data_IF_474218830000
#
_entry.id   IF_474218830000
#
_cell.length_a   1.000
_cell.length_b   1.000
_cell.length_c   1.000
_cell.angle_alpha   90.00
_cell.angle_beta   90.00
_cell.angle_gamma   90.00
#
_symmetry.space_group_name_H-M   'P 1'
#
loop_
_entity.id
_entity.type
_entity.pdbx_description
1 polymer ?
#
# COMPACT_ATOMS: atom_id res chain seq x y z
N UNK A 1 27.09 6.28 16.29
CA UNK A 1 27.77 6.92 15.40
C UNK A 1 25.82 8.15 15.28
N UNK A 2 26.23 9.37 14.82
CA UNK A 2 25.30 10.21 14.15
C UNK A 2 24.69 9.72 13.22
N UNK A 3 23.27 10.17 12.67
CA UNK A 3 22.59 9.76 11.58
C UNK A 3 22.97 10.88 10.81
N UNK A 4 22.99 10.90 9.33
CA UNK A 4 23.32 11.56 8.78
C UNK A 4 21.92 12.70 8.57
N UNK A 5 21.90 13.88 7.97
CA UNK A 5 21.06 14.57 7.66
C UNK A 5 19.97 13.77 6.50
N UNK A 6 18.65 13.85 6.99
CA UNK A 6 17.64 13.20 6.01
C UNK A 6 16.84 14.01 5.74
N UNK A 7 16.34 14.35 4.64
CA UNK A 7 15.11 15.28 4.00
C UNK A 7 13.77 14.97 4.17
N UNK A 8 13.38 13.41 4.24
CA UNK A 8 12.87 12.92 4.52
C UNK A 8 12.99 11.06 4.94
N UNK A 9 12.51 10.71 6.27
CA UNK A 9 12.14 9.44 6.79
C UNK A 9 11.01 8.53 6.11
N UNK A 10 11.44 7.48 5.52
CA UNK A 10 10.23 6.46 5.34
C UNK A 10 10.00 5.18 6.58
N UNK A 11 9.21 5.37 7.06
CA UNK A 11 8.75 4.11 8.11
C UNK A 11 7.88 3.22 6.93
N UNK A 12 8.47 2.11 7.31
CA UNK A 12 8.23 1.26 6.01
C UNK A 12 8.60 0.82 4.81
N UNK A 13 9.80 1.91 4.07
CA UNK A 13 10.30 2.60 3.13
C UNK A 13 10.94 0.90 2.60
N UNK A 14 10.84 -0.10 2.92
CA UNK A 14 11.12 -1.18 2.15
C UNK A 14 9.74 -2.43 1.91
N UNK A 15 9.08 -1.24 1.65
CA UNK A 15 7.87 -2.25 1.58
C UNK A 15 7.73 -1.97 -0.15
N UNK A 16 6.72 -2.29 -1.30
CA UNK A 16 6.45 -1.74 -2.20
C UNK A 16 6.10 -0.53 -2.57
N UNK A 17 5.07 0.41 -1.52
CA UNK A 17 5.00 1.67 -2.32
C UNK A 17 6.48 2.58 -1.58
N UNK A 18 7.00 2.30 -1.22
CA UNK A 18 8.09 2.86 -0.21
C UNK A 18 9.19 2.48 -0.97
N UNK A 19 9.54 1.23 -2.10
CA UNK A 19 10.74 1.45 -3.01
C UNK A 19 10.20 2.45 -3.80
N UNK A 20 9.13 2.42 -4.78
CA UNK A 20 8.97 3.68 -5.70
C UNK A 20 8.95 4.63 -5.11
N UNK A 21 8.87 5.18 -3.75
CA UNK A 21 8.86 6.90 -3.15
C UNK A 21 10.26 6.76 -2.96
N UNK A 22 11.13 6.00 -2.80
CA UNK A 22 12.42 6.34 -2.01
C UNK A 22 12.97 6.66 -3.97
N UNK A 23 12.59 5.79 -4.68
CA UNK A 23 13.82 5.88 -6.09
C UNK A 23 13.38 7.42 -6.86
N UNK A 24 11.84 7.72 -6.38
CA UNK A 24 11.18 9.20 -6.84
C UNK A 24 11.89 10.20 -6.20
N UNK A 25 12.18 10.23 -4.59
CA UNK A 25 12.43 11.36 -4.18
C UNK A 25 13.90 11.26 -4.15
N UNK A 26 14.76 10.25 -4.50
CA UNK A 26 16.28 10.52 -4.78
C UNK A 26 16.27 10.86 -6.07
N UNK A 27 15.70 10.70 -7.13
CA UNK A 27 15.37 11.53 -8.07
C UNK A 27 15.74 13.04 -8.57
N UNK A 28 14.87 13.53 -6.97
CA UNK A 28 14.43 15.01 -6.88
C UNK A 28 15.55 15.65 -6.20
N UNK A 29 16.63 14.58 -6.32
CA UNK A 29 17.49 14.72 -5.31
C UNK A 29 17.39 15.05 -3.47
N UNK A 30 16.77 14.10 -3.11
CA UNK A 30 16.48 14.80 -1.72
C UNK A 30 17.10 13.66 -1.06
N UNK A 31 17.63 13.68 0.32
CA UNK A 31 18.16 12.43 1.09
C UNK A 31 16.81 11.88 1.55
N UNK A 32 17.11 10.24 1.35
CA UNK A 32 16.44 9.56 2.12
C UNK A 32 16.67 8.14 3.07
N UNK A 33 15.53 8.48 4.77
CA UNK A 33 16.05 7.29 5.22
C UNK A 33 15.27 6.43 5.34
N UNK A 34 15.16 4.98 4.93
CA UNK A 34 14.52 4.19 5.31
C UNK A 34 14.31 3.26 6.40
N UNK A 35 13.73 3.36 7.47
CA UNK A 35 12.90 1.93 8.59
C UNK A 35 13.05 0.92 8.05
N UNK A 36 13.42 -0.28 8.37
CA UNK A 36 13.19 -1.16 8.45
C UNK A 36 13.24 -2.16 9.33
N UNK A 37 12.56 -3.60 9.72
CA UNK A 37 12.97 -4.73 10.45
C UNK A 37 13.73 -5.28 9.96
N UNK A 38 14.28 -5.35 8.89
CA UNK A 38 14.90 -6.22 8.17
C UNK A 38 15.56 -5.61 6.48
N UNK A 39 16.81 -5.77 7.11
CA UNK A 39 17.55 -4.89 6.14
C UNK A 39 17.85 -5.96 4.97
N UNK A 40 17.90 -6.87 4.25
CA UNK A 40 17.52 -7.62 3.27
C UNK A 40 16.33 -7.62 2.76
N UNK A 41 15.01 -7.17 3.35
CA UNK A 41 13.73 -6.37 2.78
C UNK A 41 14.17 -5.69 1.74
N UNK A 42 15.34 -4.31 2.26
CA UNK A 42 15.71 -3.05 1.10
C UNK A 42 16.92 -3.63 0.89
N UNK A 43 17.22 -4.82 0.55
CA UNK A 43 18.76 -4.84 -0.36
C UNK A 43 18.51 -3.93 -2.19
N UNK A 44 17.56 -4.01 -2.43
CA UNK A 44 17.29 -3.31 -3.60
C UNK A 44 17.23 -1.92 -3.55
N UNK A 45 17.61 -0.92 -2.34
CA UNK A 45 17.52 0.41 -2.20
C UNK A 45 19.13 0.51 -2.38
N UNK A 46 20.01 -0.33 -1.93
CA UNK A 46 21.48 0.05 -1.43
C UNK A 46 22.24 0.42 -2.67
N UNK A 47 21.37 0.40 -3.51
CA UNK A 47 21.95 0.90 -4.94
C UNK A 47 21.72 2.50 -5.19
N UNK A 48 20.76 2.65 -4.57
CA UNK A 48 20.24 4.32 -4.58
C UNK A 48 21.54 5.43 -3.46
N UNK A 49 21.73 6.33 -4.57
CA UNK A 49 22.40 7.38 -3.68
C UNK A 49 22.09 8.31 -2.67
N UNK A 50 22.22 8.66 -1.40
CA UNK A 50 21.61 9.58 -0.73
C UNK A 50 20.50 8.74 -0.21
N UNK A 51 20.93 6.97 0.30
CA UNK A 51 20.19 6.02 1.19
C UNK A 51 20.61 6.03 1.68
N UNK A 52 20.12 5.61 3.64
CA UNK A 52 20.20 5.45 4.86
C UNK A 52 18.98 4.44 5.02
N UNK A 53 20.09 3.32 5.33
CA UNK A 53 19.02 2.33 5.92
C UNK A 53 19.11 1.70 7.18
N UNK A 54 18.18 2.01 7.89
CA UNK A 54 18.09 1.83 9.37
C UNK A 54 17.39 0.85 10.09
N UNK A 55 18.07 -0.12 10.73
CA UNK A 55 17.73 -1.41 10.94
C UNK A 55 16.56 -1.03 12.62
N UNK A 56 15.18 -0.71 12.29
CA UNK A 56 14.96 -0.12 13.57
C UNK A 56 13.08 -0.53 13.72
N UNK A 57 12.65 -0.98 14.73
CA UNK A 57 11.59 -1.23 15.15
C UNK A 57 10.13 -0.39 15.08
N UNK A 58 9.56 -0.71 14.16
CA UNK A 58 8.46 1.06 14.15
C UNK A 58 7.85 0.76 15.71
N UNK A 59 7.50 -0.11 16.04
CA UNK A 59 6.54 -0.51 17.47
C UNK A 59 7.63 -0.32 18.46
N UNK A 60 8.85 -0.09 18.55
CA UNK A 60 9.56 0.57 19.76
C UNK A 60 9.91 1.91 19.72
N UNK A 61 9.13 2.95 20.45
CA UNK A 61 9.45 4.14 20.55
C UNK A 61 11.31 4.92 20.61
N UNK A 62 11.71 4.48 21.40
CA UNK A 62 13.12 4.67 21.60
C UNK A 62 14.16 4.56 19.98
N UNK A 63 14.11 3.39 19.44
CA UNK A 63 14.13 3.15 18.06
C UNK A 63 13.75 4.24 17.56
N UNK A 64 12.32 4.54 16.76
CA UNK A 64 11.76 5.77 16.12
C UNK A 64 12.46 7.04 16.77
N UNK A 65 12.32 7.18 17.73
CA UNK A 65 13.03 8.09 18.21
C UNK A 65 14.53 8.82 17.64
N UNK A 66 15.01 7.48 17.61
CA UNK A 66 16.29 7.69 17.03
C UNK A 66 17.10 7.82 15.53
N UNK A 67 15.77 7.29 15.00
CA UNK A 67 15.38 7.11 13.63
C UNK A 67 14.97 8.22 12.99
N UNK A 68 14.56 9.25 13.51
CA UNK A 68 13.96 10.39 13.59
C UNK A 68 15.10 11.34 13.62
N UNK A 69 16.32 11.01 14.48
CA UNK A 69 17.36 12.28 14.65
C UNK A 69 17.51 13.24 12.84
N UNK A 70 17.88 14.42 13.44
CA UNK A 70 18.66 14.91 11.59
C UNK A 70 17.45 15.10 10.81
N UNK A 71 15.97 14.41 10.73
CA UNK A 71 15.13 14.40 9.67
C UNK A 71 14.08 15.87 9.84
N UNK A 72 13.96 16.25 8.18
CA UNK A 72 12.75 17.61 8.18
C UNK A 72 11.63 16.72 7.84
N UNK A 73 11.17 15.80 7.17
CA UNK A 73 9.51 14.80 7.52
C UNK A 73 9.96 13.71 7.45
N UNK A 74 8.56 13.37 7.65
CA UNK A 74 8.47 11.86 7.56
C UNK A 74 7.01 11.31 6.92
N UNK A 75 7.25 10.28 6.54
CA UNK A 75 6.17 9.98 5.79
C UNK A 75 5.69 8.20 6.41
N UNK A 76 4.49 8.13 6.91
CA UNK A 76 3.96 6.48 7.04
C UNK A 76 3.44 5.29 6.26
N UNK A 77 4.26 4.93 5.60
CA UNK A 77 3.90 3.90 5.17
C UNK A 77 3.16 2.43 5.46
N UNK A 78 3.29 2.19 6.76
CA UNK A 78 3.18 0.81 7.11
C UNK A 78 1.66 0.80 7.25
N UNK A 79 1.08 -0.53 6.87
CA UNK A 79 -0.22 -1.20 6.86
C UNK A 79 0.06 -2.31 6.95
N UNK A 80 -1.03 -3.22 7.65
CA UNK A 80 -1.11 -4.76 7.52
C UNK A 80 -2.71 -5.03 7.17
N UNK A 81 -3.08 -6.08 6.22
CA UNK A 81 -3.98 -6.35 5.64
C UNK A 81 -4.64 -7.89 6.39
N UNK A 82 -4.32 -7.91 7.44
CA UNK A 82 -4.89 -8.74 8.31
C UNK A 82 -4.56 -8.89 10.03
N UNK A 83 -5.48 -8.82 10.41
CA UNK A 83 -5.26 -9.45 12.35
C UNK A 83 -6.26 -10.64 12.58
N UNK A 84 -5.61 -10.85 13.43
CA UNK A 84 -6.76 -11.67 14.28
C UNK A 84 -7.95 -10.78 14.83
N UNK A 85 -8.94 -11.73 15.20
CA UNK A 85 -10.32 -11.11 15.10
C UNK A 85 -10.40 -10.32 16.72
N UNK A 86 -10.95 -8.83 17.14
CA UNK A 86 -10.95 -8.24 17.82
C UNK A 86 -12.16 -7.31 17.90
N UNK A 87 -12.25 -6.64 19.05
CA UNK A 87 -13.22 -5.23 19.35
C UNK A 87 -12.82 -4.14 19.84
N UNK A 88 -12.23 -3.48 19.31
CA UNK A 88 -13.50 -2.95 17.94
C UNK A 88 -12.39 -3.11 17.07
N UNK A 89 -11.46 -3.89 17.03
CA UNK A 89 -10.17 -4.22 15.52
C UNK A 89 -9.58 -5.08 16.37
N UNK A 90 -8.82 -5.91 15.40
CA UNK A 90 -7.54 -7.07 16.18
C UNK A 90 -6.34 -6.18 16.22
N UNK A 91 -5.44 -7.12 17.20
CA UNK A 91 -4.40 -6.80 17.72
C UNK A 91 -3.40 -5.64 16.50
N UNK A 92 -3.43 -6.74 15.53
CA UNK A 92 -2.27 -6.60 14.71
C UNK A 92 -2.65 -5.06 13.95
N UNK A 93 -3.69 -4.48 13.71
CA UNK A 93 -4.18 -3.13 13.37
C UNK A 93 -4.44 -2.45 14.27
N UNK A 94 -4.48 -2.70 15.72
CA UNK A 94 -3.86 -2.03 16.62
C UNK A 94 -2.73 -1.34 16.66
N UNK A 95 -1.74 -2.12 16.66
CA UNK A 95 -0.43 -2.04 16.61
C UNK A 95 0.56 -1.09 15.96
N UNK A 96 -0.43 -1.52 14.52
CA UNK A 96 -0.02 -0.68 12.81
C UNK A 96 -0.98 0.24 12.69
N UNK A 97 -2.13 0.69 12.55
CA UNK A 97 -2.92 1.26 12.48
C UNK A 97 -3.45 2.67 13.45
N UNK A 98 -3.27 2.00 14.52
CA UNK A 98 -3.52 3.21 15.91
C UNK A 98 -2.60 3.30 16.76
N UNK A 99 -1.36 2.12 17.12
CA UNK A 99 -0.81 2.88 17.64
C UNK A 99 0.61 3.36 17.10
N UNK A 100 0.67 3.12 16.01
CA UNK A 100 1.96 3.53 15.23
C UNK A 100 1.68 4.73 15.02
N UNK A 101 1.18 5.12 14.13
CA UNK A 101 0.39 6.64 14.21
C UNK A 101 0.82 7.58 15.18
N UNK A 102 0.16 7.27 16.54
CA UNK A 102 0.30 7.77 17.74
C UNK A 102 2.01 8.06 18.55
N UNK A 103 2.21 7.06 17.98
CA UNK A 103 4.06 6.89 18.44
C UNK A 103 4.78 7.85 17.68
N UNK A 104 4.84 7.64 16.23
CA UNK A 104 5.32 8.83 14.93
C UNK A 104 5.22 9.90 15.52
N UNK A 105 3.64 10.66 15.94
CA UNK A 105 3.60 11.86 16.33
C UNK A 105 4.16 12.12 17.80
N UNK A 106 4.43 11.39 18.25
CA UNK A 106 5.02 11.60 19.76
C UNK A 106 6.56 11.65 19.39
N UNK A 107 7.16 11.12 18.84
CA UNK A 107 8.63 11.15 18.61
C UNK A 107 8.79 12.51 17.59
N UNK A 108 8.05 12.57 16.62
CA UNK A 108 8.05 13.82 15.55
C UNK A 108 7.74 14.61 16.77
N UNK A 109 6.84 14.96 17.64
CA UNK A 109 6.88 16.19 18.52
C UNK A 109 8.11 16.30 19.54
N UNK A 110 8.65 15.07 19.60
CA UNK A 110 9.83 15.15 20.17
C UNK A 110 11.23 15.84 19.31
N UNK A 111 11.12 15.45 18.57
CA UNK A 111 12.24 15.96 17.69
C UNK A 111 12.05 17.09 16.52
N UNK A 112 10.39 17.56 17.21
CA UNK A 112 10.48 18.92 15.91
C UNK A 112 10.51 19.00 14.96
N UNK A 113 10.07 17.80 14.59
CA UNK A 113 9.52 17.58 13.05
C UNK A 113 7.95 17.67 13.19
N UNK A 114 7.68 18.45 11.88
CA UNK A 114 6.31 18.90 11.93
C UNK A 114 5.85 18.10 10.50
N UNK A 115 6.30 18.15 9.36
CA UNK A 115 5.87 17.38 8.36
C UNK A 115 5.68 16.27 8.48
N UNK A 116 4.51 15.88 8.13
CA UNK A 116 3.91 13.75 8.10
C UNK A 116 2.97 14.08 6.58
N UNK A 117 3.26 12.61 5.84
CA UNK A 117 2.52 12.38 4.97
C UNK A 117 2.38 10.77 5.50
N UNK A 118 0.86 10.31 5.61
CA UNK A 118 0.34 9.37 6.11
C UNK A 118 -0.26 8.64 5.24
N UNK A 119 -0.04 7.45 5.02
CA UNK A 119 -1.10 6.65 3.85
C UNK A 119 -2.19 5.60 5.02
N UNK A 120 -3.40 6.55 4.72
CA UNK A 120 -4.42 5.83 4.92
C UNK A 120 -4.99 4.37 3.97
N UNK A 121 -6.39 4.63 3.92
CA UNK A 121 -7.12 3.72 3.17
C UNK A 121 -8.51 4.41 2.27
N UNK A 122 -8.62 4.23 1.11
CA UNK A 122 -9.40 4.48 0.20
C UNK A 122 -10.89 3.71 1.64
N UNK A 123 -12.43 4.66 1.90
CA UNK A 123 -13.35 4.12 2.57
C UNK A 123 -13.11 3.82 4.03
N UNK A 124 -11.79 4.15 4.73
CA UNK A 124 -11.72 4.74 6.04
C UNK A 124 -12.47 5.48 6.66
N UNK A 125 -13.36 4.92 7.53
CA UNK A 125 -14.58 5.45 8.45
C UNK A 125 -14.51 4.75 9.74
N UNK A 126 -15.14 6.02 10.95
CA UNK A 126 -15.43 5.02 12.15
C UNK A 126 -16.47 3.84 12.23
N UNK A 127 -17.58 3.92 11.22
CA UNK A 127 -18.55 2.73 11.18
C UNK A 127 -18.31 1.98 9.79
N UNK A 128 -17.08 2.26 9.44
CA UNK A 128 -16.82 1.12 8.61
C UNK A 128 -17.21 -0.38 8.55
N UNK A 129 -18.01 -0.96 8.08
CA UNK A 129 -17.89 -2.36 8.13
C UNK A 129 -16.50 -3.35 8.30
N UNK A 130 -15.54 -3.07 8.29
CA UNK A 130 -13.90 -3.83 8.10
C UNK A 130 -13.69 -3.30 9.48
N UNK A 131 -13.19 -4.05 10.27
CA UNK A 131 -11.95 -3.63 11.24
C UNK A 131 -10.99 -2.87 10.57
N UNK A 132 -10.79 -3.45 9.28
CA UNK A 132 -9.22 -3.03 8.69
C UNK A 132 -9.57 -1.30 8.69
N UNK A 133 -10.89 -0.77 7.81
CA UNK A 133 -10.94 0.77 7.72
C UNK A 133 -11.35 1.41 8.61
N UNK A 134 -12.20 0.81 9.97
CA UNK A 134 -12.20 1.72 11.37
C UNK A 134 -10.87 1.27 11.73
N UNK A 135 -10.10 0.60 12.06
CA UNK A 135 -8.55 0.93 12.52
C UNK A 135 -7.87 2.35 11.53
N UNK A 136 -7.77 2.02 10.42
CA UNK A 136 -7.71 3.19 9.88
C UNK A 136 -7.72 4.67 9.65
N UNK A 137 -9.13 4.93 9.94
CA UNK A 137 -9.74 5.97 10.17
C UNK A 137 -9.38 6.00 11.93
N UNK A 138 -9.31 5.56 12.85
CA UNK A 138 -8.91 5.60 13.95
C UNK A 138 -7.42 6.34 13.81
N UNK A 139 -6.58 5.99 13.33
CA UNK A 139 -5.19 6.01 12.94
C UNK A 139 -5.09 8.05 12.81
N UNK A 140 -5.93 7.67 11.46
CA UNK A 140 -6.13 9.05 10.95
C UNK A 140 -6.67 10.49 12.31
N UNK A 141 -7.70 9.96 12.83
CA UNK A 141 -8.09 10.90 14.24
C UNK A 141 -6.98 10.74 15.06
N UNK A 142 -6.20 9.89 15.63
CA UNK A 142 -5.11 10.19 16.26
C UNK A 142 -4.03 11.16 15.83
N UNK A 143 -3.76 11.06 14.72
CA UNK A 143 -3.02 12.02 14.02
C UNK A 143 -3.30 13.69 13.66
N UNK A 144 -4.28 13.62 13.60
CA UNK A 144 -5.34 15.32 13.53
C UNK A 144 -5.51 15.41 15.16
N UNK A 145 -5.29 14.79 15.65
CA UNK A 145 -5.40 14.90 17.18
C UNK A 145 -4.44 16.24 17.51
N UNK A 146 -3.26 15.62 17.09
CA UNK A 146 -2.01 16.53 17.33
C UNK A 146 -1.85 18.06 16.31
N UNK A 147 -2.30 18.88 17.04
CA UNK A 147 -2.02 20.42 16.25
C UNK A 147 -0.52 20.72 16.39
N UNK A 148 0.45 20.04 16.46
CA UNK A 148 1.79 20.29 16.22
C UNK A 148 2.74 19.64 15.17
N UNK A 149 1.76 19.10 14.24
CA UNK A 149 2.19 18.04 13.08
C UNK A 149 1.10 18.72 11.87
N UNK A 150 2.24 18.53 10.95
CA UNK A 150 1.09 19.42 9.63
C UNK A 150 1.26 18.17 8.86
N UNK A 151 0.01 17.40 9.19
CA UNK A 151 -0.77 16.08 8.49
C UNK A 151 -0.83 16.64 6.80
N UNK A 152 -0.77 15.36 5.92
CA UNK A 152 -1.46 15.33 4.45
C UNK A 152 -2.13 13.85 5.08
N UNK A 153 -3.01 13.43 4.79
CA UNK A 153 -3.57 12.02 4.91
C UNK A 153 -3.78 11.51 3.66
N UNK A 154 -3.33 10.97 2.33
CA UNK A 154 -3.59 10.17 1.81
C UNK A 154 -4.65 8.51 1.28
N UNK A 155 -5.64 8.39 0.96
CA UNK A 155 -6.30 7.58 1.24
C UNK A 155 -6.44 6.81 0.01
N UNK A 156 -5.73 6.09 -0.68
CA UNK A 156 -5.37 5.35 -2.08
C UNK A 156 -6.82 3.97 -2.01
N UNK A 157 -6.45 3.83 -3.32
CA UNK A 157 -7.67 2.35 -3.32
C UNK A 157 -6.17 1.46 -3.86
N UNK A 158 -6.89 0.51 -4.33
CA UNK A 158 -5.69 -0.52 -4.29
C UNK A 158 -4.94 -0.28 -5.59
N UNK A 159 -3.50 -0.69 -4.55
CA UNK A 159 -2.15 -0.43 -5.47
C UNK A 159 -1.60 -1.49 -6.03
N UNK A 160 -1.60 -0.74 -7.38
CA UNK A 160 -0.87 -2.26 -8.56
C UNK A 160 -0.08 -1.65 -9.12
N UNK A 161 0.91 -2.66 -9.73
CA UNK A 161 2.54 -2.15 -10.23
C UNK A 161 3.11 -3.43 -9.99
N UNK A 162 4.35 -3.80 -10.56
CA UNK A 162 5.58 -5.00 -10.99
C UNK A 162 5.28 -6.25 -9.50
N UNK A 163 5.38 -5.08 -8.42
CA UNK A 163 5.38 -6.13 -7.15
C UNK A 163 4.56 -5.93 -6.03
N UNK A 164 3.19 -5.75 -7.02
CA UNK A 164 1.77 -5.93 -5.79
C UNK A 164 1.37 -7.30 -5.21
N UNK A 165 0.78 -7.36 -4.24
CA UNK A 165 0.48 -8.63 -4.06
C UNK A 165 -0.99 -8.88 -4.24
N UNK A 166 -1.53 -7.47 -4.83
CA UNK A 166 -2.99 -7.98 -5.34
C UNK A 166 -3.30 -8.84 -6.71
N UNK A 167 -2.77 -8.42 -7.64
CA UNK A 167 -3.02 -8.98 -9.53
C UNK A 167 -1.68 -9.80 -9.02
N UNK A 168 -0.85 -9.92 -8.14
CA UNK A 168 0.39 -11.18 -8.72
C UNK A 168 -0.12 -12.36 -8.15
N UNK A 169 -0.86 -11.75 -6.46
CA UNK A 169 -1.49 -12.88 -6.12
C UNK A 169 -2.67 -13.89 -7.16
N UNK A 170 -3.67 -13.33 -8.14
CA UNK A 170 -4.12 -13.85 -9.02
C UNK A 170 -3.91 -14.64 -9.99
N UNK A 171 -2.56 -13.74 -10.34
CA UNK A 171 -1.92 -14.08 -11.67
C UNK A 171 -1.31 -15.70 -11.39
N UNK A 172 -0.98 -15.74 -9.75
CA UNK A 172 -0.32 -16.89 -9.20
C UNK A 172 -1.18 -17.49 -9.01
N UNK A 173 -2.45 -17.59 -8.48
CA UNK A 173 -3.74 -18.40 -8.00
C UNK A 173 -3.53 -19.21 -9.63
N UNK A 174 -3.90 -18.54 -10.47
CA UNK A 174 -4.47 -19.17 -11.86
C UNK A 174 -3.16 -20.03 -12.27
N UNK A 175 -2.22 -19.39 -12.32
CA UNK A 175 -0.89 -20.52 -12.98
C UNK A 175 -0.74 -21.79 -12.16
N UNK A 176 -1.37 -22.13 -11.13
CA UNK A 176 -0.96 -23.56 -10.32
C UNK A 176 -3.18 -24.33 -10.00
N UNK A 177 -3.97 -23.66 -10.10
CA UNK A 177 -5.24 -23.74 -9.65
C UNK A 177 -5.92 -24.13 -11.13
N UNK A 178 -6.73 -24.80 -11.59
CA UNK A 178 -7.04 -25.03 -12.76
C UNK A 178 -8.56 -24.35 -12.68
N UNK A 179 -8.77 -23.63 -11.72
CA UNK A 179 -10.12 -22.65 -11.21
C UNK A 179 -9.76 -21.89 -10.35
N UNK A 180 -10.81 -20.69 -10.55
CA UNK A 180 -10.72 -19.79 -9.20
C UNK A 180 -11.64 -19.37 -8.38
N UNK A 181 -11.94 -20.04 -7.68
CA UNK A 181 -13.68 -19.49 -6.79
C UNK A 181 -13.08 -18.30 -6.26
N UNK A 182 -14.39 -17.40 -6.62
CA UNK A 182 -14.15 -15.84 -6.37
C UNK A 182 -15.27 -14.88 -5.46
N UNK A 183 -15.21 -14.86 -4.13
CA UNK A 183 -15.64 -14.51 -3.15
C UNK A 183 -15.89 -12.53 -3.93
N UNK A 184 -17.48 -12.37 -3.27
CA UNK A 184 -17.47 -10.95 -3.68
C UNK A 184 -17.43 -10.67 -5.16
N UNK A 185 -17.46 -11.26 -6.69
CA UNK A 185 -16.87 -11.01 -7.53
C UNK A 185 -17.35 -9.67 -7.97
N UNK A 186 -18.43 -9.10 -7.92
CA UNK A 186 -19.05 -7.53 -8.12
C UNK A 186 -18.22 -6.16 -7.07
N UNK A 187 -17.62 -6.77 -6.05
CA UNK A 187 -16.92 -5.86 -5.29
C UNK A 187 -16.09 -4.70 -6.37
N UNK A 188 -16.31 -3.15 -6.32
CA UNK A 188 -15.61 -2.61 -7.69
C UNK A 188 -14.70 -2.06 -6.54
N UNK A 189 -13.76 -1.89 -7.74
CA UNK A 189 -12.54 -1.21 -7.32
C UNK A 189 -11.60 -0.06 -8.25
N UNK A 190 -11.22 1.11 -8.03
CA UNK A 190 -10.37 2.14 -8.60
C UNK A 190 -9.41 2.12 -8.55
N UNK A 191 -8.31 1.06 -8.69
CA UNK A 191 -6.84 1.14 -8.77
C UNK A 191 -5.80 2.26 -9.40
N UNK A 192 -4.94 2.52 -7.96
CA UNK A 192 -3.97 3.63 -8.64
C UNK A 192 -2.71 2.56 -8.76
N UNK A 193 -1.59 3.05 -9.80
CA UNK A 193 -0.94 3.15 -9.96
C UNK A 193 0.84 3.03 -9.16
N UNK A 194 1.12 2.58 -8.51
CA UNK A 194 2.39 2.61 -7.31
C UNK A 194 3.02 3.99 -7.85
N UNK A 195 3.70 4.57 -9.14
CA UNK A 195 4.51 5.35 -9.48
C UNK A 195 3.20 6.84 -9.37
N UNK A 196 1.80 6.39 -9.47
CA UNK A 196 1.46 7.29 -9.47
C UNK A 196 1.18 8.57 -7.81
N UNK A 197 0.87 6.85 -6.87
CA UNK A 197 0.89 7.58 -5.51
C UNK A 197 2.09 7.89 -5.05
N UNK A 198 3.34 7.33 -5.47
CA UNK A 198 4.53 7.67 -5.11
C UNK A 198 4.90 9.12 -5.67
N UNK A 199 4.46 9.49 -6.75
CA UNK A 199 4.48 10.94 -7.02
C UNK A 199 3.61 12.03 -6.42
N UNK A 200 2.70 11.33 -6.28
CA UNK A 200 1.57 12.40 -5.05
C UNK A 200 1.71 12.73 -3.38
N UNK A 201 2.92 11.15 -2.80
CA UNK A 201 3.25 11.73 -1.99
C UNK A 201 4.64 12.72 -1.99
N UNK A 202 5.15 12.44 -3.01
CA UNK A 202 6.31 13.96 -3.31
C UNK A 202 6.16 14.69 -3.55
N UNK A 203 5.02 15.14 -4.16
CA UNK A 203 4.11 16.15 -4.64
C UNK A 203 3.72 16.81 -3.22
N UNK A 204 3.23 16.24 -2.55
CA UNK A 204 2.43 16.79 -1.27
C UNK A 204 3.93 17.05 -0.07
N UNK A 205 4.79 16.84 -0.50
CA UNK A 205 5.95 16.98 0.90
C UNK A 205 6.88 18.19 0.30
N UNK A 206 6.14 18.67 -0.68
CA UNK A 206 6.74 19.74 -1.46
C UNK A 206 5.59 20.91 -1.20
N UNK A 207 4.05 20.68 -1.08
CA UNK A 207 3.00 21.58 -1.32
C UNK A 207 2.65 21.75 0.14
N UNK A 208 2.99 22.87 0.70
CA UNK A 208 1.98 23.08 2.03
C UNK A 208 0.83 23.11 1.95
N UNK A 209 -0.09 23.54 0.50
CA UNK A 209 -1.54 23.37 0.66
C UNK A 209 -2.11 22.30 0.93
N UNK A 210 -1.07 21.66 0.81
CA UNK A 210 -1.60 19.86 1.33
C UNK A 210 -1.97 19.74 2.66
N UNK A 211 -1.42 20.48 3.54
CA UNK A 211 -1.55 20.15 5.08
C UNK A 211 -2.66 20.74 5.46
N UNK A 212 -3.15 19.43 6.52
CA UNK A 212 -4.65 19.48 6.98
C UNK A 212 -5.73 18.78 6.24
N UNK A 213 -5.06 18.69 5.15
CA UNK A 213 -6.24 18.42 4.11
C UNK A 213 -5.84 15.95 3.94
N UNK A 214 -7.19 15.70 3.65
CA UNK A 214 -7.21 14.62 3.11
C UNK A 214 -7.67 14.53 1.68
N UNK A 215 -6.89 12.86 0.86
CA UNK A 215 -7.14 12.97 -0.43
C UNK A 215 -7.15 11.74 -0.92
N UNK A 216 -8.07 11.59 -2.07
CA UNK A 216 -8.71 9.83 -1.90
C UNK A 216 -7.50 10.09 -3.13
N UNK A 217 -6.94 8.94 -3.31
CA UNK A 217 -5.90 8.75 -4.43
C UNK A 217 -6.09 7.09 -5.31
N UNK A 218 -7.06 7.72 -6.42
CA UNK A 218 -7.35 6.54 -7.41
C UNK A 218 -6.92 6.74 -8.89
N UNK A 219 -7.25 5.65 -9.12
CA UNK A 219 -6.83 5.85 -10.88
C UNK A 219 -8.03 6.11 -12.08
N UNK A 220 -7.68 5.91 -12.94
CA UNK A 220 -8.84 6.10 -14.24
C UNK A 220 -9.86 5.25 -14.57
N UNK A 221 -9.32 3.43 -14.14
CA UNK A 221 -10.65 2.65 -14.63
C UNK A 221 -11.42 2.23 -13.19
N UNK A 222 -12.45 1.74 -13.44
CA UNK A 222 -13.06 1.53 -12.24
C UNK A 222 -13.25 -0.02 -13.05
N UNK A 223 -13.10 -1.15 -11.73
CA UNK A 223 -13.04 -2.16 -12.05
C UNK A 223 -13.73 -3.08 -11.31
N UNK A 224 -14.65 -4.35 -11.14
CA UNK A 224 -14.87 -5.55 -10.41
C UNK A 224 -13.76 -6.44 -10.13
N UNK A 225 -14.24 -6.85 -8.54
CA UNK A 225 -13.27 -7.96 -9.01
C UNK A 225 -12.96 -9.30 -9.68
N UNK A 226 -13.98 -9.45 -10.56
CA UNK A 226 -14.09 -10.19 -11.27
C UNK A 226 -13.40 -9.89 -12.66
N UNK A 227 -13.19 -8.59 -12.95
CA UNK A 227 -12.40 -8.18 -14.13
C UNK A 227 -11.00 -8.35 -13.49
N UNK A 228 -10.50 -7.86 -12.46
CA UNK A 228 -9.11 -7.83 -11.94
C UNK A 228 -8.60 -8.78 -12.12
N UNK A 229 -9.47 -9.82 -11.38
CA UNK A 229 -9.17 -11.35 -11.62
C UNK A 229 -8.75 -12.03 -12.93
N UNK A 230 -10.13 -11.45 -14.05
CA UNK A 230 -9.72 -12.24 -15.41
C UNK A 230 -8.65 -11.67 -16.18
N UNK A 231 -7.99 -10.19 -15.87
CA UNK A 231 -7.25 -9.70 -15.88
C UNK A 231 -5.96 -10.00 -16.03
N UNK A 232 -5.72 -10.25 -14.48
CA UNK A 232 -4.32 -10.97 -13.87
C UNK A 232 -4.11 -12.33 -14.79
N UNK A 233 -5.17 -13.14 -14.89
CA UNK A 233 -4.73 -14.14 -15.57
C UNK A 233 -4.37 -14.24 -17.06
N UNK A 234 -5.14 -13.42 -17.63
CA UNK A 234 -5.23 -12.79 -19.28
C UNK A 234 -3.29 -12.27 -19.53
N UNK A 235 -2.95 -11.49 -18.25
CA UNK A 235 -1.63 -10.71 -18.71
C UNK A 235 -0.77 -11.59 -19.01
N UNK A 236 -0.88 -12.74 -17.28
CA UNK A 236 0.05 -13.83 -16.81
C UNK A 236 0.20 -14.87 -17.86
N UNK A 237 -0.75 -14.86 -19.21
CA UNK A 237 -0.86 -15.82 -20.05
C UNK A 237 -1.22 -17.27 -19.65
N UNK A 238 -2.02 -17.34 -18.67
CA UNK A 238 -2.69 -18.38 -17.34
C UNK A 238 -4.01 -18.32 -17.49
N UNK A 239 -4.93 -18.01 -18.48
CA UNK A 239 -6.55 -17.42 -18.09
C UNK A 239 -7.16 -18.77 -17.46
N UNK A 240 -7.74 -18.86 -16.27
CA UNK A 240 -8.75 -19.75 -15.81
C UNK A 240 -10.20 -19.31 -15.49
N UNK A 241 -10.85 -20.58 -15.24
CA UNK A 241 -12.42 -20.17 -15.31
C UNK A 241 -12.20 -19.95 -14.07
N UNK A 242 -13.01 -18.46 -13.95
CA UNK A 242 -13.56 -17.98 -12.32
C UNK A 242 -15.11 -18.17 -12.11
N UNK A 243 -15.14 -18.91 -11.14
CA UNK A 243 -16.74 -19.50 -10.43
C UNK A 243 -17.36 -18.51 -9.45
N UNK A 244 -17.48 -17.46 -9.24
CA UNK A 244 -18.39 -16.67 -8.32
C UNK A 244 -19.07 -17.48 -7.08
N UNK A 245 -18.77 -17.07 -6.21
CA UNK A 245 -19.05 -18.35 -5.25
C UNK A 245 -20.09 -17.20 -4.34
N UNK A 246 -21.51 -17.61 -3.86
CA UNK A 246 -22.66 -17.52 -3.11
C UNK A 246 -21.79 -16.69 -2.21
N UNK A 247 -22.45 -15.75 -1.21
CA UNK A 247 -21.99 -15.24 0.08
C UNK A 247 -22.08 -15.84 1.28
N UNK A 248 -22.76 -17.07 1.27
CA UNK A 248 -22.40 -18.23 2.43
C UNK A 248 -21.73 -18.75 2.38
N UNK A 249 -20.96 -19.05 0.76
CA UNK A 249 -19.81 -20.14 0.78
C UNK A 249 -18.76 -19.34 0.19
N UNK A 250 -18.87 -18.32 0.18
CA UNK A 250 -17.57 -16.87 0.36
C UNK A 250 -17.33 -17.14 1.43
N UNK A 251 -18.11 -16.45 2.70
CA UNK A 251 -18.03 -16.23 4.42
C UNK A 251 -17.56 -17.66 4.73
N UNK A 252 -17.61 -18.73 4.41
CA UNK A 252 -16.98 -19.98 4.87
C UNK A 252 -16.05 -20.25 4.31
N UNK A 253 -15.43 -19.92 3.04
CA UNK A 253 -14.22 -20.08 2.40
C UNK A 253 -13.27 -18.95 3.38
N UNK A 254 -13.39 -17.80 3.63
CA UNK A 254 -12.34 -16.89 4.65
C UNK A 254 -12.34 -17.47 5.51
N UNK A 255 -13.73 -18.11 6.39
CA UNK A 255 -13.18 -18.75 7.98
C UNK A 255 -12.21 -19.52 7.45
N UNK A 256 -12.78 -20.66 6.72
CA UNK A 256 -11.40 -21.59 6.74
C UNK A 256 -10.00 -21.30 6.76
N UNK A 257 -10.26 -20.26 5.68
CA UNK A 257 -8.45 -19.40 5.33
C UNK A 257 -7.82 -18.76 6.60
N UNK A 258 -8.89 -18.09 7.41
CA UNK A 258 -8.25 -17.32 8.81
C UNK A 258 -8.02 -18.51 9.57
N UNK A 259 -8.02 -19.16 9.55
CA UNK A 259 -7.60 -20.56 10.80
C UNK A 259 -6.54 -21.51 9.86
N UNK A 260 -6.24 -21.34 8.90
CA UNK A 260 -5.19 -21.88 8.57
C UNK A 260 -3.53 -21.20 9.05
N UNK A 261 -2.56 -22.23 9.20
CA UNK A 261 -1.43 -21.67 9.53
C UNK A 261 -1.21 -20.53 8.09
N UNK A 262 -0.12 -19.79 8.72
CA UNK A 262 0.14 -18.41 7.90
C UNK A 262 -0.50 -17.77 7.87
N UNK A 263 0.10 -16.68 6.97
CA UNK A 263 -1.04 -15.59 6.35
C UNK A 263 -2.14 -15.99 5.65
N UNK A 264 -3.40 -15.02 5.93
CA UNK A 264 -4.61 -16.10 5.39
C UNK A 264 -5.02 -15.47 3.70
N UNK A 265 -5.16 -15.58 2.62
CA UNK A 265 -5.11 -15.00 1.46
C UNK A 265 -6.03 -14.21 1.56
N UNK A 266 -7.52 -15.06 2.09
CA UNK A 266 -8.92 -14.14 2.45
C UNK A 266 -9.54 -14.24 3.69
N UNK A 267 -9.75 -13.55 4.43
CA UNK A 267 -10.56 -13.13 5.70
C UNK A 267 -11.90 -12.76 5.85
N UNK A 268 -12.53 -13.39 6.26
CA UNK A 268 -13.71 -12.11 7.06
C UNK A 268 -13.82 -10.73 6.65
N UNK A 269 -13.28 -10.19 7.25
CA UNK A 269 -12.67 -8.80 7.35
C UNK A 269 -12.29 -8.31 5.77
N UNK A 270 -11.78 -8.68 4.88
CA UNK A 270 -11.83 -8.48 3.81
C UNK A 270 -13.39 -8.81 2.97
N UNK A 271 -13.83 -9.39 3.16
CA UNK A 271 -15.46 -9.68 2.43
C UNK A 271 -16.25 -8.27 2.81
N UNK A 272 -15.78 -8.18 4.68
CA UNK A 272 -16.85 -6.87 4.90
C UNK A 272 -15.71 -5.15 4.62
N UNK A 273 -14.65 -5.09 4.34
CA UNK A 273 -13.68 -4.17 3.24
C UNK A 273 -14.63 -4.56 1.50
N UNK A 274 -15.08 -5.32 1.23
CA UNK A 274 -15.33 -5.51 0.11
C UNK A 274 -16.93 -5.20 -0.18
N UNK A 275 -17.65 -5.14 0.79
CA UNK A 275 -19.22 -4.71 0.95
C UNK A 275 -19.68 -3.05 0.59
N UNK A 276 -18.26 -2.56 0.55
CA UNK A 276 -18.13 -0.85 0.40
C UNK A 276 -17.04 -0.78 -1.15
N UNK A 277 -17.61 0.14 -1.53
CA UNK A 277 -17.24 0.68 -2.91
C UNK A 277 -15.89 0.90 -2.76
N UNK A 278 -14.59 0.47 -3.00
CA UNK A 278 -13.78 0.87 -2.98
C UNK A 278 -13.11 2.12 -4.33
N UNK A 279 -13.99 3.20 -4.43
CA UNK A 279 -14.05 4.05 -5.91
C UNK A 279 -13.91 4.98 -4.68
N UNK A 280 -13.00 6.20 -5.51
CA UNK A 280 -13.35 7.64 -5.35
C UNK A 280 -14.45 8.36 -5.91
N UNK A 281 -14.46 9.59 -4.72
CA UNK A 281 -15.83 10.20 -4.73
C UNK A 281 -16.07 11.07 -6.08
N UNK A 282 -14.55 11.45 -6.39
CA UNK A 282 -14.20 12.56 -7.53
C UNK A 282 -12.99 12.07 -8.47
N UNK A 283 -12.31 12.51 -9.18
CA UNK A 283 -11.11 12.11 -10.07
C UNK A 283 -9.97 12.72 -9.37
N UNK A 284 -8.93 12.17 -8.92
CA UNK A 284 -7.80 12.53 -8.52
C UNK A 284 -7.51 13.91 -8.06
N UNK A 285 -7.21 14.92 -7.08
CA UNK A 285 -6.93 15.81 -7.02
C UNK A 285 -5.58 16.94 -7.51
N UNK A 286 -6.35 17.65 -8.15
CA UNK A 286 -4.95 18.58 -9.28
C UNK A 286 -3.97 19.14 -8.42
N UNK A 287 -4.53 19.33 -6.93
CA UNK A 287 -3.15 19.29 -5.81
C UNK A 287 -2.31 18.32 -5.41
N UNK A 288 -2.50 17.01 -5.69
CA UNK A 288 -1.53 15.95 -6.16
C UNK A 288 -0.50 15.92 -7.45
N UNK A 289 -1.03 16.72 -7.99
CA UNK A 289 0.00 17.29 -9.02
C UNK A 289 0.33 15.68 -10.71
N UNK A 290 -0.87 14.90 -10.36
CA UNK A 290 -1.23 13.72 -10.84
C UNK A 290 -2.79 14.19 -12.22
N UNK A 291 -2.37 14.70 -13.26
CA UNK A 291 -3.31 14.91 -14.30
C UNK A 291 -3.68 13.97 -14.89
N UNK A 292 -3.00 13.34 -15.38
CA UNK A 292 -3.25 11.74 -16.06
C UNK A 292 -3.02 10.94 -15.02
N UNK A 293 -3.60 10.10 -14.45
CA UNK A 293 -2.81 8.66 -13.13
C UNK A 293 -2.68 7.38 -14.92
N UNK A 294 -2.31 6.74 -14.32
CA UNK A 294 -2.02 5.48 -14.99
C UNK A 294 -2.72 4.45 -15.52
N UNK A 295 -3.95 4.10 -16.25
CA UNK A 295 -4.40 3.18 -16.43
C UNK A 295 -3.85 1.46 -16.46
N UNK A 296 -4.12 0.69 -15.46
CA UNK A 296 -4.49 -0.81 -15.23
C UNK A 296 -3.64 -1.10 -16.50
N UNK A 297 -4.80 -1.06 -17.75
CA UNK A 297 -4.85 -2.14 -18.98
C UNK A 297 -3.34 -1.79 -19.74
N UNK A 298 -2.74 -0.38 -19.43
CA UNK A 298 -1.62 0.12 -19.77
C UNK A 298 -0.21 -0.14 -19.50
N UNK A 299 -0.15 -0.45 -18.29
CA UNK A 299 0.92 -0.81 -17.49
C UNK A 299 0.77 -2.54 -16.71
N UNK A 300 -0.52 -3.01 -16.63
CA UNK A 300 -0.31 -4.93 -16.81
C UNK A 300 0.46 -5.32 -17.47
N UNK A 301 0.31 -5.24 -18.31
CA UNK A 301 0.48 -5.70 -19.65
C UNK A 301 2.65 -6.05 -19.53
N UNK A 302 2.95 -5.26 -18.99
CA UNK A 302 4.24 -4.85 -19.02
C UNK A 302 4.85 -5.41 -17.99
N UNK A 303 3.88 -5.34 -16.75
CA UNK A 303 4.50 -5.93 -15.70
C UNK A 303 4.33 -7.99 -14.90
N UNK A 304 2.74 -7.48 -15.54
CA UNK A 304 2.55 -9.31 -15.29
C UNK A 304 2.68 -10.41 -16.77
N UNK A 305 3.20 -9.70 -18.12
CA UNK A 305 3.37 -10.41 -19.12
C UNK A 305 4.68 -10.48 -19.23
N UNK A 306 4.93 -10.82 -18.55
CA UNK A 306 6.21 -11.87 -18.80
C UNK A 306 6.34 -12.66 -19.78
N UNK A 307 7.96 -12.66 -20.62
CA UNK A 307 8.19 -13.60 -22.00
C UNK A 307 6.68 -14.41 -21.97
N UNK A 308 6.08 -15.29 -22.36
CA UNK A 308 5.87 -16.13 -22.64
C UNK A 308 6.47 -17.54 -22.40
N UNK A 309 6.61 -18.95 -22.29
CA UNK A 309 7.86 -19.91 -22.72
C UNK A 309 7.70 -20.26 -24.02
N UNK A 310 6.88 -19.55 -25.07
CA UNK A 310 6.86 -19.48 -26.25
C UNK A 310 7.16 -18.27 -26.92
N UNK A 311 7.83 -17.11 -26.21
CA UNK A 311 8.38 -15.91 -26.54
C UNK A 311 9.43 -16.01 -26.31
N UNK A 312 10.10 -16.34 -25.13
CA UNK A 312 11.72 -16.97 -24.20
C UNK A 312 12.29 -17.71 -25.60
N UNK A 313 11.42 -18.98 -26.30
CA UNK A 313 11.65 -19.72 -27.07
C UNK A 313 11.78 -19.26 -28.60
N UNK A 314 11.25 -18.16 -28.97
CA UNK A 314 11.41 -17.58 -30.30
C UNK A 314 13.00 -16.46 -29.96
N UNK A 315 12.60 -15.75 -29.16
CA UNK A 315 13.60 -14.87 -29.01
C UNK A 315 15.42 -15.76 -28.39
N UNK A 316 15.13 -17.01 -28.30
CA UNK A 316 16.59 -17.52 -28.32
C UNK A 316 16.86 -18.42 -29.83
N UNK A 317 15.64 -18.84 -30.56
CA UNK A 317 15.89 -19.05 -32.02
C UNK A 317 16.02 -17.99 -32.95
N UNK A 318 16.40 -16.60 -32.65
CA UNK A 318 16.21 -15.75 -33.31
C UNK A 318 17.74 -14.86 -32.99
N UNK A 319 18.21 -15.37 -32.09
CA UNK A 319 19.48 -15.11 -31.67
C UNK A 319 20.85 -16.11 -32.21
N UNK A 320 20.14 -17.41 -32.68
CA UNK A 320 21.07 -17.83 -33.43
C UNK A 320 20.67 -18.14 -34.82
#
# INVERSE_FOLDING_TARGET
MALLHADVVLVGGSGFIGRSLASILISRGQSVRVITRNREQAKELWLLPRIEIVQASPHDEADLYNAFENADAVVNLVGVLHSKPGKPWGPDFDAAHVKLPARIARCMNRRKIRRLIHISALGAADQAPSMYLRSKAAGEAALRANQNIDVTILRPSVVFGADDQFMNLFARLQRFAPIVPLATPHARFQPIHVTDLANAIANCLEKPSTIGKNYECVGPDVLTLYELVHWAGAYAGCPRPIIPLPDGVAWMQAWIMENLPGKPLLSRDNLASASVPNIGSAPMSVDLGIPNPSSIHAVIPTTLGGESPRQRLSHRRAKT
#
